data_IF_227645517954
#
_entry.id   IF_227645517954
#
_cell.length_a   1.000
_cell.length_b   1.000
_cell.length_c   1.000
_cell.angle_alpha   90.00
_cell.angle_beta   90.00
_cell.angle_gamma   90.00
#
_symmetry.space_group_name_H-M   'P 1'
#
loop_
_entity.id
_entity.type
_entity.pdbx_description
1 polymer ?
#
# COMPACT_ATOMS: atom_id res chain seq x y z
N UNK A 1 -59.91 25.30 -8.00
CA UNK A 1 -58.51 25.57 -9.31
C UNK A 1 -57.66 24.62 -8.44
N UNK A 2 -57.35 23.67 -8.72
CA UNK A 2 -55.83 23.17 -8.15
C UNK A 2 -54.75 23.22 -8.59
N UNK A 3 -54.10 23.52 -7.56
CA UNK A 3 -52.40 23.34 -8.30
C UNK A 3 -51.88 21.89 -7.04
N UNK A 4 -51.62 20.91 -7.86
CA UNK A 4 -50.77 19.45 -7.02
C UNK A 4 -49.66 19.85 -8.01
N UNK A 5 -48.57 20.12 -6.98
CA UNK A 5 -47.55 20.54 -7.26
C UNK A 5 -46.75 18.70 -7.64
N UNK A 6 -46.67 18.20 -8.66
CA UNK A 6 -45.86 17.39 -8.74
C UNK A 6 -44.85 17.39 -8.78
N UNK A 7 -43.99 16.78 -7.59
CA UNK A 7 -42.19 16.75 -7.52
C UNK A 7 -42.04 15.51 -8.29
N UNK A 8 -42.12 15.75 -9.83
CA UNK A 8 -41.13 14.73 -10.25
C UNK A 8 -39.62 14.29 -10.11
N UNK A 9 -38.88 13.66 -9.09
CA UNK A 9 -37.91 12.85 -8.53
C UNK A 9 -37.61 12.05 -9.54
N UNK A 10 -37.06 12.51 -10.68
CA UNK A 10 -35.93 11.48 -11.46
C UNK A 10 -35.24 11.12 -10.45
N UNK A 11 -35.34 10.03 -10.38
CA UNK A 11 -34.48 8.92 -9.56
C UNK A 11 -33.54 8.76 -10.87
N UNK A 12 -32.11 9.25 -11.09
CA UNK A 12 -31.74 8.85 -12.23
C UNK A 12 -30.88 7.83 -11.46
N UNK A 13 -30.78 6.65 -11.53
CA UNK A 13 -30.40 5.34 -10.78
C UNK A 13 -28.73 5.84 -11.54
N UNK A 14 -28.63 5.95 -9.85
CA UNK A 14 -27.17 6.17 -9.94
C UNK A 14 -26.57 4.46 -9.90
N UNK A 15 -26.47 4.31 -11.43
CA UNK A 15 -25.22 3.31 -11.40
C UNK A 15 -23.99 3.47 -11.03
N UNK A 16 -23.57 3.47 -9.79
CA UNK A 16 -22.72 3.13 -9.28
C UNK A 16 -22.11 1.85 -10.45
N UNK A 17 -21.09 1.82 -11.37
CA UNK A 17 -20.39 0.95 -11.60
C UNK A 17 -19.59 0.68 -10.73
N UNK A 18 -19.71 -0.53 -9.51
CA UNK A 18 -18.85 -0.87 -8.56
C UNK A 18 -18.22 -1.34 -9.67
N UNK A 19 -17.18 -0.47 -9.65
CA UNK A 19 -15.81 -1.05 -10.43
C UNK A 19 -14.85 -2.33 -9.84
N UNK A 20 -15.64 -3.20 -10.13
CA UNK A 20 -14.93 -4.68 -9.15
C UNK A 20 -13.76 -4.67 -9.33
N UNK A 21 -13.06 -5.43 -8.17
CA UNK A 21 -11.84 -5.94 -8.37
C UNK A 21 -10.34 -4.99 -8.34
N UNK A 22 -10.44 -4.18 -7.52
CA UNK A 22 -9.61 -2.61 -7.61
C UNK A 22 -10.12 -1.46 -8.69
N UNK A 23 -11.05 -1.28 -9.13
CA UNK A 23 -10.90 -0.47 -10.32
C UNK A 23 -10.63 -1.13 -12.04
N UNK A 24 -10.88 -2.45 -11.88
CA UNK A 24 -10.59 -3.35 -12.88
C UNK A 24 -11.10 -4.55 -12.98
N UNK A 25 -12.10 -4.87 -14.07
CA UNK A 25 -12.25 -6.27 -13.92
C UNK A 25 -11.90 -7.46 -14.68
N UNK A 26 -10.33 -6.71 -15.12
CA UNK A 26 -9.76 -7.89 -15.93
C UNK A 26 -8.57 -8.14 -14.80
N UNK A 27 -8.79 -7.65 -13.74
CA UNK A 27 -7.84 -7.94 -12.61
C UNK A 27 -8.76 -8.83 -11.52
N UNK A 28 -10.28 -9.32 -11.63
CA UNK A 28 -11.31 -10.39 -11.00
C UNK A 28 -10.39 -11.87 -10.78
N UNK A 29 -10.10 -12.38 -11.74
CA UNK A 29 -9.42 -13.50 -11.82
C UNK A 29 -8.20 -13.42 -11.90
N UNK A 30 -7.26 -12.26 -10.97
CA UNK A 30 -6.19 -11.92 -10.57
C UNK A 30 -5.87 -12.54 -9.24
N UNK A 31 -4.95 -13.87 -8.79
CA UNK A 31 -4.53 -13.57 -7.56
C UNK A 31 -3.72 -12.30 -6.97
N UNK A 32 -4.33 -12.28 -5.55
CA UNK A 32 -3.40 -10.77 -5.23
C UNK A 32 -1.93 -10.84 -5.27
N UNK A 33 -1.63 -11.72 -5.01
CA UNK A 33 0.14 -12.10 -5.80
C UNK A 33 0.94 -11.45 -6.29
N UNK A 34 -0.32 -11.53 -7.67
CA UNK A 34 -0.10 -11.42 -8.76
C UNK A 34 -0.70 -9.52 -9.86
N UNK A 35 -1.22 -8.71 -8.80
CA UNK A 35 -1.67 -7.67 -8.72
C UNK A 35 -0.34 -6.50 -8.70
N UNK A 36 -0.51 -5.10 -8.88
CA UNK A 36 0.37 -4.53 -8.93
C UNK A 36 -0.80 -2.99 -7.97
N UNK A 37 -0.34 -2.68 -7.05
CA UNK A 37 -1.01 -1.70 -6.10
C UNK A 37 -0.44 -0.22 -5.74
N UNK A 38 -0.56 0.25 -5.87
CA UNK A 38 0.23 1.95 -5.26
C UNK A 38 -0.37 2.40 -3.84
N UNK A 39 0.58 2.43 -3.10
CA UNK A 39 0.74 2.55 -1.53
C UNK A 39 1.33 3.83 -0.91
N UNK A 40 0.86 4.45 0.39
CA UNK A 40 1.81 5.08 0.47
C UNK A 40 2.45 4.71 1.94
N UNK A 41 3.70 5.67 2.45
CA UNK A 41 4.38 5.35 3.37
C UNK A 41 3.93 6.24 4.60
N UNK A 42 3.61 5.54 5.88
CA UNK A 42 3.25 6.00 7.65
C UNK A 42 2.13 6.61 7.73
N UNK A 43 0.89 6.56 7.13
CA UNK A 43 -0.70 6.33 7.00
C UNK A 43 -1.15 6.02 8.96
N UNK A 44 0.03 5.64 9.45
CA UNK A 44 -0.27 6.06 11.07
C UNK A 44 1.47 6.17 11.77
N UNK A 45 1.18 7.09 12.44
CA UNK A 45 1.80 7.67 13.52
C UNK A 45 1.55 7.52 14.86
N UNK A 46 1.95 7.75 16.04
CA UNK A 46 1.27 7.51 17.05
C UNK A 46 2.74 8.57 18.01
N UNK A 47 2.45 9.48 17.96
CA UNK A 47 3.63 10.57 18.99
C UNK A 47 3.55 12.02 18.23
N UNK A 48 4.72 12.83 19.03
CA UNK A 48 4.73 13.59 18.56
C UNK A 48 5.70 14.55 17.23
N UNK A 49 6.87 13.66 17.18
CA UNK A 49 7.52 13.82 16.27
C UNK A 49 7.80 13.35 15.00
N UNK A 50 7.86 13.90 14.11
CA UNK A 50 8.03 13.59 12.33
C UNK A 50 8.56 11.76 12.11
N UNK A 51 9.36 11.63 13.03
CA UNK A 51 9.66 10.47 13.34
C UNK A 51 9.49 9.20 14.56
N UNK A 52 8.12 9.49 14.44
CA UNK A 52 7.70 8.72 15.91
C UNK A 52 7.40 6.84 14.55
N UNK A 53 8.11 6.27 14.67
CA UNK A 53 7.94 4.49 14.38
C UNK A 53 7.06 3.87 15.57
N UNK A 54 6.00 3.35 15.28
CA UNK A 54 5.64 2.69 16.27
C UNK A 54 6.20 1.35 17.19
N UNK A 55 7.60 1.55 17.32
CA UNK A 55 8.46 0.81 17.33
C UNK A 55 8.11 0.24 19.28
N UNK A 56 7.59 -0.72 19.04
CA UNK A 56 7.53 -1.56 20.62
C UNK A 56 6.00 -1.57 20.90
N UNK A 57 4.58 -0.98 20.14
CA UNK A 57 3.47 -1.20 20.37
C UNK A 57 3.20 -2.98 20.27
N UNK A 58 1.97 -3.36 21.18
CA UNK A 58 1.56 -4.44 20.95
C UNK A 58 0.86 -4.60 19.53
N UNK A 59 0.71 -5.72 19.03
CA UNK A 59 -0.28 -6.25 17.56
C UNK A 59 -1.97 -5.32 18.34
N UNK A 60 -1.98 -6.06 19.15
CA UNK A 60 -3.52 -5.79 19.67
C UNK A 60 -3.78 -4.33 19.63
N UNK A 61 -3.09 -3.52 20.27
CA UNK A 61 -3.32 -2.02 19.62
C UNK A 61 -3.81 -1.56 18.33
N UNK A 62 -3.03 -2.00 17.37
CA UNK A 62 -3.88 -1.80 16.06
C UNK A 62 -5.02 -2.79 15.64
N UNK A 63 -5.18 -3.74 16.55
CA UNK A 63 -6.32 -4.69 16.33
C UNK A 63 -7.60 -3.88 16.63
N UNK A 64 -7.23 -3.52 17.72
CA UNK A 64 -8.06 -2.58 18.69
C UNK A 64 -8.90 -1.27 17.86
N UNK A 65 -7.31 -0.85 16.67
CA UNK A 65 -8.26 0.59 16.31
C UNK A 65 -8.98 -0.43 14.61
N UNK A 66 -8.51 -1.09 14.65
CA UNK A 66 -9.32 -1.83 13.37
C UNK A 66 -10.94 -2.25 13.91
N UNK A 67 -10.73 -2.62 15.10
CA UNK A 67 -12.12 -2.76 15.55
C UNK A 67 -12.43 -1.65 15.59
N UNK A 68 -12.13 -0.15 16.50
CA UNK A 68 -12.62 0.85 16.55
C UNK A 68 -13.15 1.80 15.37
N UNK A 69 -12.46 1.34 14.30
CA UNK A 69 -13.05 1.55 12.74
C UNK A 69 -13.73 0.77 12.01
N UNK A 70 -14.75 0.01 12.66
CA UNK A 70 -15.15 -1.13 11.91
C UNK A 70 -15.14 -1.41 10.86
N UNK A 71 -13.41 -1.87 10.81
CA UNK A 71 -13.12 -2.59 9.53
C UNK A 71 -12.53 -4.36 10.15
N UNK A 72 -13.14 -4.24 11.16
CA UNK A 72 -12.83 -6.07 11.47
C UNK A 72 -13.83 -7.03 10.56
N UNK A 73 -14.97 -6.59 10.47
CA UNK A 73 -15.77 -7.55 9.45
C UNK A 73 -15.31 -7.98 7.99
N UNK A 74 -14.59 -7.11 7.63
CA UNK A 74 -13.76 -7.31 6.12
C UNK A 74 -12.40 -7.41 5.89
N UNK A 75 -11.00 -7.36 7.21
CA UNK A 75 -10.52 -8.30 6.83
C UNK A 75 -10.12 -9.62 6.40
N UNK A 76 -8.96 -9.97 5.86
CA UNK A 76 -8.36 -11.51 4.97
C UNK A 76 -8.17 -11.91 6.27
N UNK A 77 -8.33 -13.34 6.42
CA UNK A 77 -7.94 -14.07 7.81
C UNK A 77 -7.36 -15.45 6.68
N UNK A 78 -6.23 -15.85 6.60
CA UNK A 78 -5.73 -16.37 5.97
C UNK A 78 -5.77 -17.95 7.18
N UNK A 79 -6.08 -19.22 6.54
CA UNK A 79 -5.92 -20.45 7.49
C UNK A 79 -4.58 -20.67 7.92
N UNK A 80 -3.41 -20.10 7.06
CA UNK A 80 -2.18 -20.34 7.22
C UNK A 80 -1.14 -19.37 6.13
N UNK A 81 -0.02 -19.63 6.24
CA UNK A 81 0.67 -18.56 5.25
C UNK A 81 0.89 -19.42 3.78
N UNK A 82 -0.03 -18.48 2.62
CA UNK A 82 -0.29 -18.54 1.24
C UNK A 82 1.40 -18.56 0.87
N UNK A 83 1.67 -19.79 -0.25
CA UNK A 83 2.10 -19.40 -0.77
C UNK A 83 1.86 -18.70 -1.97
N UNK A 84 2.67 -17.73 -2.97
CA UNK A 84 2.55 -16.87 -4.32
C UNK A 84 1.12 -17.68 -5.09
N UNK A 85 0.99 -19.21 -5.66
CA UNK A 85 -0.07 -19.36 -5.91
C UNK A 85 -1.51 -19.68 -5.10
N UNK A 86 -1.09 -19.47 -4.35
CA UNK A 86 -2.23 -19.88 -3.01
C UNK A 86 -2.90 -18.55 -2.80
N UNK A 87 -2.72 -17.73 -3.07
CA UNK A 87 -3.37 -16.27 -2.64
C UNK A 87 -4.58 -15.93 -3.05
N UNK A 88 -5.64 -16.06 -2.60
CA UNK A 88 -6.82 -15.58 -3.43
C UNK A 88 -6.91 -14.92 -4.76
N UNK A 89 -7.61 -15.04 -5.66
CA UNK A 89 -8.17 -13.98 -6.68
C UNK A 89 -8.89 -12.75 -5.79
N UNK A 90 -8.91 -11.40 -6.48
CA UNK A 90 -9.81 -10.47 -6.15
C UNK A 90 -11.11 -10.78 -5.97
N UNK A 91 -12.19 -11.69 -7.22
CA UNK A 91 -13.23 -11.80 -7.17
C UNK A 91 -13.22 -13.09 -5.85
N UNK A 92 -12.41 -13.98 -5.26
CA UNK A 92 -13.16 -14.32 -4.34
C UNK A 92 -12.79 -13.64 -3.08
N UNK A 93 -11.75 -12.22 -2.82
CA UNK A 93 -12.12 -11.98 -1.88
C UNK A 93 -13.35 -11.09 -1.80
N UNK A 94 -13.70 -10.55 -2.83
CA UNK A 94 -15.09 -9.79 -3.23
C UNK A 94 -15.99 -10.66 -2.53
N UNK A 95 -16.40 -12.20 -3.10
CA UNK A 95 -17.38 -13.22 -2.61
C UNK A 95 -17.51 -13.46 -1.17
N UNK A 96 -16.08 -13.12 -1.25
CA UNK A 96 -16.03 -13.89 0.65
C UNK A 96 -16.90 -12.68 1.59
N UNK A 97 -16.58 -11.04 1.14
CA UNK A 97 -16.42 -10.02 1.64
C UNK A 97 -15.33 -8.93 2.67
N UNK A 98 -14.22 -9.94 1.90
CA UNK A 98 -13.05 -9.15 2.25
C UNK A 98 -12.55 -8.18 1.87
N UNK A 99 -12.23 -7.01 2.21
CA UNK A 99 -11.80 -5.62 1.20
C UNK A 99 -10.51 -4.82 1.99
N UNK A 100 -9.68 -5.53 2.87
CA UNK A 100 -9.17 -5.11 4.03
C UNK A 100 -7.61 -6.65 3.89
N UNK A 101 -6.81 -6.38 3.52
CA UNK A 101 -5.38 -6.96 3.87
C UNK A 101 -4.74 -6.26 4.88
N UNK A 102 -3.82 -6.75 6.21
CA UNK A 102 -3.01 -5.98 6.88
C UNK A 102 -1.79 -6.57 7.12
N UNK A 103 -0.97 -5.76 6.62
CA UNK A 103 0.55 -6.12 6.58
C UNK A 103 1.24 -5.26 7.46
N UNK A 104 1.85 -5.84 8.30
CA UNK A 104 3.06 -4.89 9.83
C UNK A 104 4.14 -5.48 9.30
N UNK A 105 5.19 -4.18 9.27
CA UNK A 105 6.47 -4.80 8.87
C UNK A 105 6.92 -4.51 10.20
N UNK A 106 8.58 -5.26 10.74
CA UNK A 106 9.41 -4.88 11.41
C UNK A 106 10.20 -3.62 11.68
N UNK A 107 10.46 -2.58 12.16
CA UNK A 107 11.81 -1.86 11.81
C UNK A 107 13.12 -2.43 12.84
N UNK A 108 13.96 -2.18 11.28
CA UNK A 108 15.44 -3.03 11.67
C UNK A 108 16.48 -2.09 12.37
N UNK A 109 16.06 -0.64 13.01
CA UNK A 109 16.45 0.39 13.95
C UNK A 109 16.91 -0.51 15.25
N UNK A 110 16.16 -1.01 15.91
CA UNK A 110 16.04 -1.53 17.01
C UNK A 110 17.17 -3.21 17.27
N UNK A 111 17.85 -3.58 15.99
CA UNK A 111 18.74 -4.53 16.46
C UNK A 111 20.16 -4.40 17.14
N UNK A 112 20.39 -2.86 17.25
CA UNK A 112 21.39 -2.17 17.94
C UNK A 112 21.51 -2.28 19.87
N UNK A 113 20.18 -2.48 20.16
CA UNK A 113 20.10 -2.48 21.02
C UNK A 113 19.30 -4.09 22.09
N UNK A 114 19.25 -4.63 20.77
CA UNK A 114 18.91 -6.66 20.97
C UNK A 114 19.51 -7.13 20.97
N UNK A 115 20.95 -6.52 21.95
CA UNK A 115 21.90 -7.54 22.22
C UNK A 115 22.19 -6.93 23.52
N UNK A 116 21.87 -5.77 24.12
CA UNK A 116 21.51 -5.51 25.71
C UNK A 116 20.55 -6.08 26.57
N UNK A 117 19.17 -6.03 26.01
CA UNK A 117 17.90 -6.56 26.31
C UNK A 117 17.86 -7.77 26.31
N UNK A 118 17.56 -9.08 27.16
CA UNK A 118 17.17 -10.89 26.76
C UNK A 118 16.22 -10.78 26.25
N UNK A 119 15.20 -9.73 27.10
CA UNK A 119 13.33 -9.82 26.44
C UNK A 119 13.49 -9.12 25.24
N UNK A 120 14.22 -8.58 24.50
CA UNK A 120 14.42 -8.10 22.81
C UNK A 120 14.48 -8.99 21.94
N UNK A 121 15.67 -10.24 22.27
CA UNK A 121 16.38 -10.80 21.68
C UNK A 121 15.38 -12.19 21.01
N UNK A 122 13.94 -12.05 21.55
CA UNK A 122 13.38 -12.79 20.91
C UNK A 122 12.62 -12.36 19.54
N UNK A 123 12.95 -13.47 18.25
CA UNK A 123 12.20 -12.95 17.20
C UNK A 123 10.81 -13.04 16.77
N UNK A 124 9.79 -12.62 17.96
CA UNK A 124 8.63 -11.60 18.07
C UNK A 124 8.60 -10.80 16.68
N UNK A 125 8.13 -11.46 15.60
CA UNK A 125 7.50 -10.30 14.75
C UNK A 125 6.29 -9.34 15.18
N UNK A 126 6.50 -8.26 14.75
CA UNK A 126 5.53 -7.25 15.59
C UNK A 126 3.98 -7.78 15.54
N UNK A 127 3.71 -8.84 14.57
CA UNK A 127 2.70 -9.86 14.31
C UNK A 127 2.71 -10.94 14.21
N UNK A 128 2.00 -10.93 15.76
CA UNK A 128 2.55 -12.33 16.87
C UNK A 128 0.44 -12.36 15.70
N UNK A 129 0.10 -13.63 14.99
CA UNK A 129 -0.58 -14.23 14.76
C UNK A 129 -1.21 -15.09 15.46
N UNK A 130 -1.27 -15.44 16.44
CA UNK A 130 -1.47 -16.22 17.76
C UNK A 130 -2.52 -15.18 18.19
N UNK A 131 -2.12 -14.09 18.41
CA UNK A 131 -2.84 -13.09 19.05
C UNK A 131 -3.76 -12.21 18.52
N UNK A 132 -3.39 -12.19 17.11
CA UNK A 132 -4.48 -11.37 16.09
C UNK A 132 -4.39 -12.05 14.77
N UNK A 133 -4.88 -12.66 14.50
CA UNK A 133 -5.03 -13.10 13.14
C UNK A 133 -5.21 -12.99 11.31
N UNK A 134 -5.10 -11.56 11.50
CA UNK A 134 -5.74 -11.13 10.02
C UNK A 134 -4.26 -10.05 10.21
N UNK A 135 -3.46 -9.80 11.00
CA UNK A 135 -2.20 -8.42 11.08
C UNK A 135 -1.02 -9.71 10.49
N UNK A 136 -0.41 -9.14 9.25
CA UNK A 136 0.25 -10.43 9.09
C UNK A 136 1.60 -9.93 9.00
N UNK A 137 2.64 -10.54 9.03
CA UNK A 137 3.66 -10.34 8.90
C UNK A 137 4.17 -9.85 7.54
N UNK A 138 4.64 -8.44 7.48
CA UNK A 138 4.99 -8.16 5.98
C UNK A 138 5.97 -9.15 5.36
N UNK A 139 7.19 -9.22 6.32
CA UNK A 139 8.27 -9.68 5.06
C UNK A 139 8.47 -11.61 5.56
N UNK A 140 7.35 -12.08 5.66
CA UNK A 140 7.04 -13.38 5.65
C UNK A 140 6.39 -13.60 3.74
N UNK A 141 5.98 -12.68 3.54
CA UNK A 141 5.20 -12.72 2.34
C UNK A 141 5.69 -11.26 1.37
N UNK A 142 6.49 -10.39 1.59
CA UNK A 142 7.00 -9.37 0.96
C UNK A 142 8.31 -9.09 1.38
N UNK A 143 9.36 -8.48 0.16
CA UNK A 143 10.15 -8.00 0.55
C UNK A 143 10.47 -6.56 -0.12
N UNK A 144 11.34 -5.94 0.30
CA UNK A 144 11.51 -4.37 -0.15
C UNK A 144 12.83 -3.69 -0.76
N UNK A 145 13.23 -2.75 -1.71
CA UNK A 145 14.15 -2.14 -1.77
C UNK A 145 14.69 -1.21 -0.12
N UNK A 146 15.41 -0.47 -0.56
CA UNK A 146 15.84 0.47 0.43
C UNK A 146 15.16 1.84 0.28
N UNK A 147 14.82 2.61 1.24
CA UNK A 147 14.10 3.72 1.49
C UNK A 147 15.29 4.65 1.62
N UNK A 148 15.15 6.03 1.59
CA UNK A 148 16.00 6.63 1.92
C UNK A 148 16.80 7.34 0.78
N UNK A 149 15.95 6.94 -0.53
CA UNK A 149 16.58 7.70 -2.04
C UNK A 149 16.78 8.85 -2.31
N UNK A 150 18.05 9.03 -2.64
CA UNK A 150 18.39 10.36 -3.15
C UNK A 150 18.63 10.18 -4.64
N UNK A 151 18.88 9.06 -5.15
CA UNK A 151 18.61 9.09 -6.66
C UNK A 151 17.03 9.17 -7.39
N UNK A 152 17.01 10.53 -8.09
CA UNK A 152 15.19 10.19 -8.39
C UNK A 152 15.24 9.42 -9.71
N UNK A 153 16.91 9.06 -10.36
CA UNK A 153 16.21 7.54 -11.12
C UNK A 153 15.69 6.43 -10.52
N UNK A 154 15.92 6.59 -9.31
CA UNK A 154 15.52 4.98 -8.62
C UNK A 154 16.00 4.23 -9.01
N UNK A 155 17.35 3.93 -9.41
CA UNK A 155 18.06 3.01 -9.83
C UNK A 155 18.27 1.54 -9.02
N UNK A 156 17.97 1.89 -7.64
CA UNK A 156 18.03 0.54 -6.74
C UNK A 156 16.87 -0.21 -6.61
N UNK A 157 16.97 -1.48 -6.96
CA UNK A 157 15.70 -2.57 -6.91
C UNK A 157 16.67 -3.66 -5.85
N UNK A 158 17.85 -3.63 -5.75
CA UNK A 158 18.22 -4.51 -4.64
C UNK A 158 17.37 -4.89 -3.35
N UNK A 159 17.20 -6.08 -2.62
CA UNK A 159 17.09 -6.25 -1.80
C UNK A 159 17.70 -5.66 -0.42
N UNK A 160 16.47 -4.83 0.45
CA UNK A 160 16.97 -4.19 1.61
C UNK A 160 16.19 -5.30 2.92
N UNK A 161 15.17 -5.00 2.93
CA UNK A 161 14.64 -5.74 3.91
C UNK A 161 13.46 -6.76 3.59
N UNK A 162 13.41 -7.96 4.13
CA UNK A 162 14.41 -8.31 4.88
C UNK A 162 15.92 -8.98 4.30
N UNK A 163 16.99 -8.85 5.36
CA UNK A 163 18.23 -8.99 4.53
C UNK A 163 18.29 -10.49 4.85
N UNK A 164 19.06 -11.23 3.68
CA UNK A 164 19.51 -12.55 3.43
C UNK A 164 18.37 -13.49 2.99
N UNK A 165 17.51 -13.37 2.35
CA UNK A 165 16.62 -13.89 1.80
C UNK A 165 17.28 -14.88 0.52
N UNK A 166 16.62 -16.14 0.58
CA UNK A 166 17.58 -17.04 -0.72
C UNK A 166 16.86 -17.67 -1.62
N UNK A 167 15.74 -17.18 -1.44
CA UNK A 167 14.57 -17.61 -2.54
C UNK A 167 13.20 -16.27 -2.41
N UNK A 168 14.19 -15.32 -3.09
CA UNK A 168 12.95 -13.55 -3.72
C UNK A 168 12.16 -14.15 -4.61
N UNK A 169 12.10 -15.21 -5.44
CA UNK A 169 11.14 -15.79 -6.56
C UNK A 169 9.87 -16.06 -5.53
N UNK A 170 9.94 -16.16 -4.91
CA UNK A 170 8.75 -17.06 -3.88
C UNK A 170 8.10 -15.71 -3.10
N UNK A 171 8.61 -14.95 -2.92
CA UNK A 171 7.87 -13.32 -2.61
C UNK A 171 7.05 -12.75 -3.40
N UNK A 172 5.80 -12.14 -3.14
CA UNK A 172 5.73 -10.45 -3.26
C UNK A 172 6.69 -9.53 -3.22
N UNK A 173 6.54 -8.28 -3.69
CA UNK A 173 7.76 -7.57 -3.70
C UNK A 173 7.37 -6.17 -3.51
N UNK A 174 7.78 -5.21 -3.24
CA UNK A 174 7.51 -3.95 -2.88
C UNK A 174 8.58 -3.09 -2.96
N UNK A 175 9.12 -2.06 -4.05
CA UNK A 175 9.12 -0.77 -3.89
C UNK A 175 8.89 0.52 -3.06
N UNK A 176 10.42 1.31 -2.73
CA UNK A 176 9.93 2.59 -2.35
C UNK A 176 10.38 3.10 -3.54
N UNK A 177 9.46 4.11 -3.63
CA UNK A 177 9.22 5.15 -4.20
C UNK A 177 9.60 6.78 -3.60
N UNK A 178 10.35 6.55 -3.14
CA UNK A 178 9.73 8.30 -2.30
C UNK A 178 11.54 8.75 -2.09
N UNK A 179 11.58 9.78 -2.97
CA UNK A 179 12.74 10.76 -2.96
C UNK A 179 13.10 11.53 -2.12
N UNK A 180 13.96 11.32 -1.37
CA UNK A 180 14.79 11.92 -0.52
C UNK A 180 15.64 13.19 -0.39
N UNK A 181 15.85 14.30 0.02
CA UNK A 181 16.93 15.01 -0.05
C UNK A 181 18.19 14.98 0.85
N UNK A 182 19.17 14.93 0.36
CA UNK A 182 20.59 14.95 1.32
C UNK A 182 20.64 16.29 1.68
N UNK A 183 20.56 16.76 3.23
CA UNK A 183 20.79 17.90 3.77
C UNK A 183 22.23 17.30 4.49
N UNK A 184 23.17 18.35 4.75
CA UNK A 184 24.48 18.56 5.31
C UNK A 184 24.15 17.28 6.80
N UNK A 185 25.33 16.94 7.35
CA UNK A 185 25.73 16.37 8.86
C UNK A 185 25.54 14.76 8.27
N UNK A 186 24.55 14.23 7.12
CA UNK A 186 24.25 13.27 6.52
C UNK A 186 22.51 12.86 6.94
N UNK A 187 21.81 14.30 7.09
CA UNK A 187 20.21 14.23 7.39
C UNK A 187 19.57 14.14 5.99
N UNK A 188 18.63 12.99 6.09
CA UNK A 188 18.39 12.35 4.67
C UNK A 188 16.59 13.07 5.02
N UNK A 189 16.12 13.94 4.17
CA UNK A 189 14.67 13.93 4.78
C UNK A 189 13.52 14.21 3.10
N UNK A 190 12.16 14.01 3.38
CA UNK A 190 11.83 13.82 2.00
C UNK A 190 11.55 14.97 1.57
N UNK A 191 11.47 14.90 -0.12
CA UNK A 191 11.92 15.69 -1.27
C UNK A 191 10.48 16.40 -1.49
N UNK A 192 9.72 17.02 -0.71
CA UNK A 192 8.48 17.49 -1.18
C UNK A 192 8.07 18.46 -2.22
N UNK A 193 9.52 19.08 -2.58
CA UNK A 193 9.45 20.15 -3.72
C UNK A 193 9.66 19.11 -5.29
N UNK A 194 10.00 18.35 -5.04
CA UNK A 194 9.95 16.76 -6.40
C UNK A 194 8.68 16.13 -6.65
N UNK A 195 7.77 16.11 -5.36
CA UNK A 195 6.69 15.22 -5.15
C UNK A 195 6.16 15.30 -5.98
N UNK A 196 5.42 15.72 -7.13
CA UNK A 196 4.58 15.64 -8.31
C UNK A 196 5.58 15.35 -9.52
N UNK A 197 6.71 15.44 -9.46
CA UNK A 197 7.68 14.40 -10.45
C UNK A 197 7.64 13.24 -10.11
N UNK A 198 8.22 13.05 -8.64
CA UNK A 198 8.69 11.98 -7.98
C UNK A 198 7.22 10.76 -8.14
N UNK A 199 5.66 11.30 -7.59
CA UNK A 199 4.62 10.57 -8.21
C UNK A 199 3.84 10.92 -9.58
N UNK A 200 4.66 10.92 -10.35
CA UNK A 200 4.55 10.78 -12.03
C UNK A 200 4.24 9.77 -12.28
N UNK A 201 3.48 9.53 -13.45
CA UNK A 201 3.70 7.91 -14.23
C UNK A 201 4.74 7.89 -14.73
N UNK A 202 5.59 8.75 -15.21
CA UNK A 202 6.48 8.58 -16.08
C UNK A 202 7.77 7.79 -14.86
N UNK A 203 7.96 8.62 -13.92
CA UNK A 203 8.84 8.21 -12.99
C UNK A 203 8.30 6.78 -11.84
N UNK A 204 7.11 6.79 -11.84
CA UNK A 204 6.73 5.51 -11.45
C UNK A 204 6.97 3.99 -12.11
N UNK A 205 6.30 4.34 -13.57
CA UNK A 205 6.62 3.44 -14.37
C UNK A 205 7.94 2.98 -14.60
N UNK A 206 9.27 3.81 -14.45
CA UNK A 206 10.27 3.79 -15.27
C UNK A 206 10.70 2.84 -14.07
N UNK A 207 10.55 3.31 -13.09
CA UNK A 207 10.95 2.20 -11.62
C UNK A 207 10.87 0.73 -11.82
N UNK A 208 8.92 1.00 -11.97
CA UNK A 208 8.63 -0.32 -11.59
C UNK A 208 9.41 -1.42 -13.09
N UNK A 209 9.01 -1.03 -14.13
CA UNK A 209 9.75 -1.39 -15.26
C UNK A 209 11.42 -1.71 -15.47
N UNK A 210 11.67 -0.94 -14.89
CA UNK A 210 13.31 -1.21 -14.26
C UNK A 210 13.57 -2.51 -13.51
N UNK A 211 12.67 -2.53 -12.19
CA UNK A 211 12.94 -3.22 -11.49
C UNK A 211 12.32 -4.67 -11.80
N UNK A 212 11.22 -4.51 -12.43
CA UNK A 212 10.45 -5.54 -13.18
C UNK A 212 11.40 -6.60 -13.96
N UNK A 213 12.17 -5.75 -15.03
CA UNK A 213 12.99 -6.63 -15.61
C UNK A 213 14.43 -7.48 -14.86
N UNK A 214 14.83 -6.48 -14.07
CA UNK A 214 15.45 -7.36 -12.78
C UNK A 214 14.98 -8.50 -12.16
N UNK A 215 13.73 -8.71 -12.09
CA UNK A 215 13.31 -9.60 -11.14
C UNK A 215 12.68 -10.68 -11.92
N UNK A 216 12.15 -10.38 -12.81
CA UNK A 216 11.44 -11.03 -13.97
C UNK A 216 9.87 -11.21 -13.71
N UNK A 217 9.50 -10.39 -12.61
CA UNK A 217 8.05 -9.73 -12.13
C UNK A 217 7.57 -8.51 -12.12
N UNK A 218 6.95 -7.76 -11.92
CA UNK A 218 6.26 -6.56 -11.59
C UNK A 218 6.29 -6.16 -9.84
N UNK A 219 6.67 -5.23 -9.62
CA UNK A 219 6.09 -4.90 -8.19
C UNK A 219 4.74 -5.40 -7.94
N UNK A 220 4.70 -6.19 -6.58
CA UNK A 220 3.58 -6.14 -6.02
C UNK A 220 2.59 -4.54 -5.32
N UNK A 221 3.72 -3.70 -4.73
CA UNK A 221 3.22 -2.78 -3.80
C UNK A 221 4.26 -1.38 -4.73
N UNK A 222 4.24 -0.28 -4.69
CA UNK A 222 4.65 1.18 -5.44
C UNK A 222 4.36 2.00 -4.20
N UNK A 223 5.52 2.28 -3.24
CA UNK A 223 5.30 2.90 -2.26
C UNK A 223 5.11 4.39 -2.16
N UNK A 224 4.85 5.67 -2.48
CA UNK A 224 4.60 6.84 -2.76
C UNK A 224 5.09 7.73 -1.74
N UNK A 225 5.94 8.80 -2.00
CA UNK A 225 5.64 10.02 -0.82
C UNK A 225 4.62 10.57 -0.62
N UNK A 226 4.84 10.58 0.92
CA UNK A 226 3.04 11.14 1.55
C UNK A 226 2.71 12.94 0.61
N UNK A 227 1.36 13.04 1.05
CA UNK A 227 0.47 13.48 0.01
C UNK A 227 0.13 15.01 0.74
N UNK A 228 0.95 14.93 1.72
CA UNK A 228 0.34 15.71 3.09
C UNK A 228 0.44 17.26 2.85
N UNK A 229 0.89 18.11 1.86
CA UNK A 229 0.82 19.46 1.35
C UNK A 229 -0.05 20.33 0.39
N UNK A 230 -1.18 20.23 0.68
CA UNK A 230 -2.39 21.18 -0.37
C UNK A 230 -3.51 20.99 0.05
N UNK A 231 -3.97 20.66 1.22
CA UNK A 231 -5.19 20.88 1.93
C UNK A 231 -6.56 19.95 1.54
N UNK A 232 -6.01 19.26 0.55
CA UNK A 232 -7.01 18.10 -0.04
C UNK A 232 -6.90 16.69 0.54
N UNK A 233 -7.37 16.54 1.57
CA UNK A 233 -7.59 14.95 1.61
C UNK A 233 -8.83 14.87 0.63
N UNK A 234 -7.98 14.63 -0.80
CA UNK A 234 -8.94 13.95 -1.75
C UNK A 234 -8.98 12.71 -1.42
N UNK A 235 -10.49 12.71 -1.45
CA UNK A 235 -11.42 11.58 -1.41
C UNK A 235 -11.45 11.81 -2.94
N UNK A 236 -10.95 10.51 -3.65
CA UNK A 236 -10.59 10.02 -4.74
C UNK A 236 -11.93 9.99 -5.43
N UNK A 237 -12.60 11.04 -6.09
CA UNK A 237 -14.03 11.23 -6.53
C UNK A 237 -13.91 10.60 -7.89
N UNK A 238 -14.17 9.03 -8.36
CA UNK A 238 -14.06 8.30 -9.50
C UNK A 238 -15.46 9.14 -9.91
N UNK A 239 -15.00 9.84 -11.28
CA UNK A 239 -16.50 9.74 -12.44
C UNK A 239 -16.26 9.22 -13.28
N UNK A 240 -16.86 7.99 -13.90
CA UNK A 240 -16.50 7.34 -14.79
C UNK A 240 -17.20 7.66 -15.99
N UNK A 241 -16.74 8.22 -17.47
CA UNK A 241 -17.17 7.85 -18.99
C UNK A 241 -16.62 6.75 -19.96
N UNK A 242 -17.48 6.23 -19.78
CA UNK A 242 -17.38 5.17 -21.30
C UNK A 242 -17.12 5.80 -22.21
N UNK A 243 -15.59 5.30 -23.08
CA UNK A 243 -15.13 5.46 -24.23
C UNK A 243 -13.38 5.03 -24.11
N UNK A 244 -12.90 6.06 -23.25
CA UNK A 244 -11.37 5.83 -22.93
C UNK A 244 -11.00 5.79 -21.59
N UNK A 245 -10.01 4.68 -21.14
CA UNK A 245 -9.58 4.96 -20.07
C UNK A 245 -8.71 6.18 -19.73
N UNK A 246 -9.36 6.85 -18.92
CA UNK A 246 -8.46 8.48 -19.05
C UNK A 246 -8.36 8.93 -17.49
N UNK A 247 -7.45 9.10 -17.01
CA UNK A 247 -6.95 10.34 -15.41
C UNK A 247 -6.89 10.99 -16.10
N UNK A 248 -7.75 12.40 -15.97
CA UNK A 248 -7.56 13.78 -16.17
C UNK A 248 -6.79 13.96 -14.68
N UNK A 249 -5.65 14.69 -14.78
CA UNK A 249 -4.90 15.51 -13.79
C UNK A 249 -5.09 16.43 -14.93
N UNK A 250 -5.20 17.64 -14.02
CA UNK A 250 -5.24 19.10 -14.51
C UNK A 250 -4.03 19.33 -15.47
N UNK A 251 -3.91 19.15 -16.63
CA UNK A 251 -2.64 19.28 -17.53
C UNK A 251 -1.88 18.25 -17.92
N UNK A 252 -2.05 16.71 -17.75
CA UNK A 252 -1.59 15.77 -18.37
C UNK A 252 -1.77 14.38 -17.69
N UNK A 253 -2.59 13.59 -18.92
CA UNK A 253 -2.85 12.28 -19.28
C UNK A 253 -2.05 11.23 -18.37
N UNK A 254 -2.44 10.46 -17.42
CA UNK A 254 -1.65 9.04 -16.59
C UNK A 254 -2.06 8.16 -17.04
N UNK A 255 -2.13 6.96 -17.34
CA UNK A 255 -2.73 5.53 -17.20
C UNK A 255 -2.12 4.58 -16.10
N UNK A 256 -2.63 4.00 -15.21
CA UNK A 256 -2.26 3.66 -14.51
C UNK A 256 -3.39 3.00 -13.15
N UNK A 257 -3.72 1.53 -13.26
CA UNK A 257 -5.12 1.60 -12.66
C UNK A 257 -4.62 1.31 -10.75
N UNK A 258 -5.64 1.47 -10.24
CA UNK A 258 -5.74 1.31 -8.88
C UNK A 258 -5.73 2.35 -7.71
N UNK A 259 -6.05 2.82 -7.07
CA UNK A 259 -7.60 2.16 -6.07
C UNK A 259 -7.72 2.24 -4.87
N UNK A 260 -8.99 2.98 -4.49
CA UNK A 260 -9.47 2.79 -2.83
C UNK A 260 -10.64 3.22 -3.23
N UNK A 261 -11.77 2.00 -3.54
CA UNK A 261 -13.20 1.72 -3.97
C UNK A 261 -13.99 3.10 -4.54
#
# INVERSE_FOLDING_TARGET
MNLLSIILAFAFPIIADDLACNGDVRLCNRRYSNISLVGSHNSAFVGILPTNNHDGMAVERFAEAVRDANLDGIVYRPAGQPALDEWPTLQEFLDSGVRLIVFMGKSDHFAAIQTIFEAYKTDKYYADTTKVDYILPQFLYQWQNAYGQTDSAFSNCSIDRPKRIQHPETYMYMINHFLDIQLPFGIVIPNQFEASSTNSLESITKQAEACGVQWGVKPNVILLEQLFLMGFALALTLTFSLTTCQFSINSGLLTLCNGVL
#
